data_IF_766681147687
#
_entry.id   IF_766681147687
#
_cell.length_a   1.000
_cell.length_b   1.000
_cell.length_c   1.000
_cell.angle_alpha   90.00
_cell.angle_beta   90.00
_cell.angle_gamma   90.00
#
_symmetry.space_group_name_H-M   'P 1'
#
loop_
_entity.id
_entity.type
_entity.pdbx_description
1 polymer ?
#
# COMPACT_ATOMS: atom_id res chain seq x y z
N UNK A 1 -20.59 -28.63 14.49
CA UNK A 1 -19.71 -29.00 12.87
C UNK A 1 -19.55 -27.16 13.81
N UNK A 2 -18.20 -26.60 13.40
CA UNK A 2 -17.40 -25.46 13.93
C UNK A 2 -17.84 -24.22 12.67
N UNK A 3 -18.56 -23.01 12.65
CA UNK A 3 -18.93 -22.22 11.94
C UNK A 3 -17.73 -21.98 11.55
N UNK A 4 -17.74 -21.71 10.11
CA UNK A 4 -16.05 -21.40 9.51
C UNK A 4 -15.32 -20.04 10.22
N UNK A 5 -14.11 -19.93 10.04
CA UNK A 5 -13.11 -18.80 10.60
C UNK A 5 -13.83 -17.61 10.05
N UNK A 6 -14.02 -16.65 10.59
CA UNK A 6 -14.32 -15.08 9.91
C UNK A 6 -12.69 -14.33 10.35
N UNK A 7 -12.18 -13.73 9.02
CA UNK A 7 -11.31 -12.66 9.42
C UNK A 7 -11.69 -11.41 8.88
N UNK A 8 -10.96 -10.78 9.66
CA UNK A 8 -11.75 -8.63 8.96
C UNK A 8 -10.24 -8.27 8.73
N UNK A 9 -10.26 -8.07 7.64
CA UNK A 9 -8.67 -6.98 6.99
C UNK A 9 -9.19 -5.94 7.43
N UNK A 10 -8.00 -4.77 7.83
CA UNK A 10 -8.45 -3.62 7.81
C UNK A 10 -7.30 -2.87 7.17
N UNK A 11 -7.55 -1.96 5.80
CA UNK A 11 -6.20 -0.91 5.47
C UNK A 11 -6.40 0.13 6.52
N UNK A 12 -5.39 0.89 6.99
CA UNK A 12 -5.85 2.63 8.05
C UNK A 12 -5.14 2.95 7.27
N UNK A 13 -4.73 3.00 5.51
CA UNK A 13 -3.91 4.13 5.19
C UNK A 13 -4.65 4.94 3.99
N UNK A 14 -4.01 5.16 3.27
CA UNK A 14 -4.77 5.89 1.55
C UNK A 14 -5.39 5.36 1.47
N UNK A 15 -6.35 5.07 0.80
CA UNK A 15 -7.25 4.23 -0.19
C UNK A 15 -7.80 3.35 1.12
N UNK A 16 -8.60 3.50 2.33
CA UNK A 16 -8.70 3.18 3.38
C UNK A 16 -9.93 2.07 2.93
N UNK A 17 -9.74 0.62 3.59
CA UNK A 17 -10.76 -0.39 3.18
C UNK A 17 -11.03 -1.23 4.10
N UNK A 18 -12.08 -2.24 4.11
CA UNK A 18 -12.13 -3.68 4.84
C UNK A 18 -12.48 -4.42 4.04
N UNK A 19 -11.93 -5.42 4.25
CA UNK A 19 -12.56 -6.87 4.31
C UNK A 19 -12.85 -7.73 5.19
N UNK A 20 -13.72 -8.48 4.77
CA UNK A 20 -14.25 -9.86 5.69
C UNK A 20 -14.24 -11.07 4.83
N UNK A 21 -13.49 -11.90 5.04
CA UNK A 21 -13.25 -13.21 4.76
C UNK A 21 -13.77 -14.12 5.57
N UNK A 22 -14.97 -15.18 4.55
CA UNK A 22 -14.89 -16.22 6.03
C UNK A 22 -15.02 -17.56 4.83
N UNK A 23 -14.77 -18.89 5.03
CA UNK A 23 -14.30 -19.79 4.37
C UNK A 23 -15.59 -20.00 4.33
N UNK A 24 -16.29 -21.01 3.06
CA UNK A 24 -15.03 -21.99 1.88
C UNK A 24 -14.70 -20.56 1.60
N UNK A 25 -15.17 -19.63 0.85
CA UNK A 25 -14.89 -18.65 -0.25
C UNK A 25 -16.01 -17.32 -0.04
N UNK A 26 -16.37 -17.08 1.00
CA UNK A 26 -16.83 -15.41 0.79
C UNK A 26 -16.25 -14.57 1.15
N UNK A 27 -16.56 -13.34 0.47
CA UNK A 27 -15.25 -12.10 0.56
C UNK A 27 -16.24 -11.07 0.46
N UNK A 28 -16.31 -10.08 1.52
CA UNK A 28 -17.00 -8.46 1.22
C UNK A 28 -15.71 -7.89 1.39
N UNK A 29 -15.85 -6.86 0.59
CA UNK A 29 -14.55 -5.53 0.30
C UNK A 29 -15.40 -4.29 0.25
N UNK A 30 -15.03 -3.29 0.85
CA UNK A 30 -15.42 -1.82 0.54
C UNK A 30 -14.63 -0.77 1.12
N UNK A 31 -14.42 -0.38 -0.12
CA UNK A 31 -13.54 0.67 -0.18
C UNK A 31 -14.09 2.66 0.48
N UNK A 32 -13.64 2.91 1.46
CA UNK A 32 -14.11 4.17 2.09
C UNK A 32 -14.31 5.20 0.97
N UNK A 33 -13.54 5.27 0.05
CA UNK A 33 -14.18 6.08 -0.73
C UNK A 33 -15.94 5.88 -1.15
N UNK A 34 -15.74 4.75 -1.61
CA UNK A 34 -17.05 4.76 -2.10
C UNK A 34 -18.22 5.27 -1.47
N UNK A 35 -18.11 5.11 -0.32
CA UNK A 35 -18.88 5.37 1.01
C UNK A 35 -19.02 7.24 0.89
N UNK A 36 -17.97 7.98 0.97
CA UNK A 36 -17.49 8.96 1.29
C UNK A 36 -17.55 9.94 0.36
N UNK A 37 -17.43 9.87 -0.85
CA UNK A 37 -17.56 10.34 -2.24
C UNK A 37 -16.43 10.74 -2.70
N UNK A 38 -15.02 10.74 -1.43
CA UNK A 38 -13.85 11.51 -1.31
C UNK A 38 -12.81 10.41 -2.00
N UNK A 39 -12.06 10.90 -2.83
CA UNK A 39 -11.21 9.60 -3.13
C UNK A 39 -10.17 9.75 -2.63
N UNK A 40 -8.71 8.83 -2.55
CA UNK A 40 -8.10 8.39 -1.71
C UNK A 40 -8.32 8.55 -0.51
N UNK A 41 -9.48 8.04 0.05
CA UNK A 41 -9.84 8.75 1.59
C UNK A 41 -9.08 7.84 2.48
N UNK A 42 -8.20 8.65 3.02
CA UNK A 42 -7.30 8.08 4.35
C UNK A 42 -7.88 7.15 5.45
N UNK A 43 -7.32 6.20 5.92
CA UNK A 43 -8.04 5.96 7.15
C UNK A 43 -7.85 6.80 8.48
N UNK A 44 -9.06 6.93 9.36
CA UNK A 44 -8.80 7.44 10.14
C UNK A 44 -9.93 6.61 11.59
N UNK A 45 -9.19 6.74 13.10
CA UNK A 45 -9.89 6.48 14.14
C UNK A 45 -11.68 6.68 13.95
N UNK A 46 -12.23 5.58 14.58
CA UNK A 46 -14.21 5.77 14.03
C UNK A 46 -14.59 5.49 12.65
N UNK A 47 -14.48 4.90 11.94
CA UNK A 47 -14.35 4.43 10.60
C UNK A 47 -15.12 2.81 10.80
N UNK A 48 -14.36 2.30 11.16
CA UNK A 48 -15.00 0.70 11.58
C UNK A 48 -16.79 1.21 12.39
N UNK A 49 -16.62 2.09 13.31
CA UNK A 49 -17.86 2.28 13.97
C UNK A 49 -18.70 2.81 12.80
N UNK A 50 -18.24 4.26 12.67
CA UNK A 50 -19.05 4.89 11.83
C UNK A 50 -19.65 4.46 10.37
N UNK A 51 -18.76 4.05 9.26
CA UNK A 51 -18.44 3.39 8.27
C UNK A 51 -18.78 2.48 7.79
N UNK A 52 -17.63 1.51 8.42
CA UNK A 52 -18.20 0.03 8.48
C UNK A 52 -18.90 -0.72 8.77
N UNK A 53 -19.01 -0.14 9.85
CA UNK A 53 -19.99 -1.58 10.73
C UNK A 53 -21.72 -1.31 10.56
N UNK A 54 -22.43 0.13 9.71
CA UNK A 54 -23.12 0.39 9.60
C UNK A 54 -23.91 -0.30 8.32
N UNK A 55 -22.97 -0.91 7.20
CA UNK A 55 -22.55 -0.96 6.25
C UNK A 55 -22.48 -2.49 5.55
N UNK A 56 -22.03 -3.28 6.76
CA UNK A 56 -21.26 -4.58 6.55
C UNK A 56 -21.80 -5.09 7.43
N UNK A 57 -23.22 -5.64 7.64
CA UNK A 57 -23.92 -6.73 8.67
C UNK A 57 -23.12 -7.71 8.94
N UNK A 58 -22.41 -8.48 8.38
CA UNK A 58 -21.46 -9.10 8.48
C UNK A 58 -20.73 -9.14 9.68
N UNK A 59 -20.47 -8.18 10.17
CA UNK A 59 -19.18 -7.67 11.08
C UNK A 59 -20.00 -7.97 12.72
N UNK A 60 -21.59 -7.86 12.41
CA UNK A 60 -22.32 -8.39 13.54
C UNK A 60 -22.09 -10.01 14.17
N UNK A 61 -21.14 -10.72 13.21
CA UNK A 61 -21.27 -12.00 13.75
C UNK A 61 -19.86 -12.16 14.35
N UNK A 62 -19.70 -13.78 14.68
CA UNK A 62 -18.41 -13.97 15.57
C UNK A 62 -17.22 -13.81 14.66
N UNK A 63 -15.89 -12.99 14.86
CA UNK A 63 -15.25 -12.53 14.75
C UNK A 63 -14.18 -13.79 15.00
N UNK A 64 -12.70 -13.74 14.44
CA UNK A 64 -12.04 -15.15 14.82
C UNK A 64 -10.26 -14.10 14.89
N UNK A 65 -10.35 -13.01 13.85
CA UNK A 65 -8.76 -12.64 14.11
C UNK A 65 -9.25 -11.70 13.03
N UNK A 66 -8.50 -10.50 13.36
CA UNK A 66 -8.39 -9.00 12.84
C UNK A 66 -7.14 -9.07 12.14
N UNK A 67 -6.66 -8.90 11.21
CA UNK A 67 -5.52 -7.90 10.20
C UNK A 67 -5.62 -6.72 9.88
N UNK A 68 -4.45 -5.99 10.39
CA UNK A 68 -4.36 -4.74 10.37
C UNK A 68 -3.28 -4.13 9.47
N UNK A 69 -3.41 -3.18 8.35
CA UNK A 69 -2.12 -2.93 7.76
C UNK A 69 -1.95 -1.19 7.87
N UNK A 70 -1.16 -1.17 8.34
CA UNK A 70 -0.43 0.26 8.48
C UNK A 70 0.96 0.99 7.35
N UNK A 71 1.06 2.30 6.70
CA UNK A 71 1.91 2.19 6.31
C UNK A 71 2.54 3.33 7.32
N UNK A 72 3.57 4.21 6.99
CA UNK A 72 4.59 4.65 7.48
C UNK A 72 3.99 6.03 8.06
N UNK A 73 2.64 6.33 7.99
CA UNK A 73 1.77 7.56 8.51
C UNK A 73 1.04 7.29 10.18
N UNK A 74 1.19 8.56 10.42
CA UNK A 74 0.50 8.67 12.02
C UNK A 74 -0.30 7.76 12.65
N UNK A 75 -1.41 7.02 11.86
CA UNK A 75 -2.05 6.29 12.39
C UNK A 75 -1.77 5.11 13.00
N UNK A 76 -0.38 4.63 12.56
CA UNK A 76 -0.01 3.66 13.50
C UNK A 76 0.65 3.61 15.41
N UNK A 77 0.64 5.50 15.51
CA UNK A 77 0.77 5.78 16.99
C UNK A 77 -0.53 5.73 17.36
N UNK A 78 -0.94 5.35 16.56
CA UNK A 78 -3.02 5.36 17.20
C UNK A 78 -3.69 3.82 17.70
N UNK A 79 -2.65 2.78 17.91
CA UNK A 79 -3.11 1.14 18.02
C UNK A 79 -3.67 1.22 19.33
N UNK A 80 -3.85 1.81 20.69
CA UNK A 80 -4.32 1.20 21.82
C UNK A 80 -5.68 1.65 21.13
N UNK A 81 -6.37 3.10 20.88
CA UNK A 81 -7.75 3.62 20.36
C UNK A 81 -8.10 2.94 19.20
N UNK A 82 -7.49 2.14 18.43
CA UNK A 82 -7.86 1.55 17.22
C UNK A 82 -8.19 -0.27 18.13
N UNK A 83 -7.73 -0.41 18.81
CA UNK A 83 -7.55 -2.08 19.31
C UNK A 83 -9.12 -1.38 20.66
N UNK A 84 -9.39 -0.40 21.39
CA UNK A 84 -10.57 -0.15 21.65
C UNK A 84 -11.65 -0.46 20.61
N UNK A 85 -11.81 0.63 20.17
CA UNK A 85 -12.83 0.72 18.58
C UNK A 85 -12.78 -0.78 18.51
N UNK A 86 -12.28 -1.97 18.39
CA UNK A 86 -12.42 -2.90 17.74
C UNK A 86 -12.83 -4.21 18.36
N UNK A 87 -12.60 -3.52 19.92
CA UNK A 87 -13.57 -4.43 20.74
C UNK A 87 -14.73 -3.80 21.20
N UNK A 88 -14.69 -2.79 20.81
CA UNK A 88 -16.35 -2.05 20.99
C UNK A 88 -16.98 -2.45 20.05
N UNK A 89 -16.97 -2.58 18.90
CA UNK A 89 -17.31 -2.18 17.54
C UNK A 89 -17.59 -3.88 17.36
N UNK A 90 -16.77 -5.04 17.51
CA UNK A 90 -16.71 -6.75 16.94
C UNK A 90 -17.35 -7.60 17.50
N UNK A 91 -18.02 -8.48 17.84
CA UNK A 91 -17.76 -9.79 18.73
C UNK A 91 -16.81 -10.91 17.92
N UNK A 92 -15.84 -10.69 18.92
CA UNK A 92 -15.02 -11.89 18.84
C UNK A 92 -15.39 -12.82 19.70
N UNK A 93 -14.98 -13.87 18.53
CA UNK A 93 -15.67 -15.37 19.27
C UNK A 93 -15.17 -16.05 20.74
N UNK A 94 -13.86 -16.07 20.42
CA UNK A 94 -12.93 -16.32 22.27
C UNK A 94 -12.12 -15.03 22.75
N UNK A 95 -10.37 -15.43 22.73
CA UNK A 95 -9.88 -14.34 22.91
C UNK A 95 -10.15 -12.74 21.88
N UNK A 96 -9.71 -11.95 22.15
CA UNK A 96 -8.97 -10.80 21.08
C UNK A 96 -7.79 -11.06 20.56
N UNK A 97 -8.28 -11.02 19.27
CA UNK A 97 -6.88 -11.79 18.28
C UNK A 97 -6.76 -10.41 17.42
N UNK A 98 -5.70 -9.85 17.68
CA UNK A 98 -5.55 -8.44 16.48
C UNK A 98 -4.27 -8.70 15.88
N UNK A 99 -3.92 -8.97 14.66
CA UNK A 99 -2.22 -8.86 14.31
C UNK A 99 -2.11 -7.55 12.98
N UNK A 100 -0.99 -7.03 13.26
CA UNK A 100 -0.63 -6.59 12.20
C UNK A 100 0.48 -6.89 10.92
N UNK A 101 0.28 -6.43 9.75
CA UNK A 101 1.15 -6.83 8.70
C UNK A 101 1.35 -5.52 8.07
N UNK A 102 2.83 -5.64 7.58
CA UNK A 102 3.24 -4.76 7.24
C UNK A 102 3.19 -4.16 5.43
N UNK A 103 3.08 -2.99 5.16
CA UNK A 103 1.92 -2.93 4.03
C UNK A 103 2.42 -3.40 2.41
N UNK A 104 3.98 -3.55 2.23
CA UNK A 104 4.08 -4.46 1.08
C UNK A 104 3.77 -6.04 1.51
N UNK A 105 3.70 -6.70 2.51
CA UNK A 105 3.29 -7.81 2.94
C UNK A 105 1.79 -8.13 2.42
N UNK A 106 1.01 -6.99 3.07
CA UNK A 106 -0.27 -7.16 2.44
C UNK A 106 -0.58 -6.97 1.47
N UNK A 107 0.28 -5.95 0.30
CA UNK A 107 -0.01 -6.20 -1.01
C UNK A 107 0.25 -7.40 -1.90
N UNK A 108 1.55 -8.30 -0.91
CA UNK A 108 1.70 -9.42 -1.15
C UNK A 108 0.56 -10.63 -1.34
N UNK A 109 0.03 -11.01 -0.27
CA UNK A 109 -1.22 -11.69 0.48
C UNK A 109 -2.49 -11.29 -0.68
N UNK A 110 -2.58 -10.11 -1.00
CA UNK A 110 -3.83 -9.76 -2.12
C UNK A 110 -3.82 -10.37 -3.31
N UNK A 111 -2.11 -10.18 -3.69
CA UNK A 111 -1.95 -10.43 -5.17
C UNK A 111 -1.63 -12.13 -5.47
N UNK A 112 -1.00 -12.83 -4.40
CA UNK A 112 -0.17 -14.30 -4.46
C UNK A 112 -1.31 -15.42 -4.17
N UNK A 113 -2.32 -15.57 -3.10
CA UNK A 113 -2.74 -16.18 -2.72
C UNK A 113 -4.04 -16.28 -3.27
N UNK A 114 -4.59 -15.11 -4.06
CA UNK A 114 -5.98 -15.20 -4.89
C UNK A 114 -5.54 -15.35 -6.30
N UNK A 115 -3.61 -15.49 -6.46
CA UNK A 115 -3.68 -16.06 -7.99
C UNK A 115 -3.36 -17.70 -8.32
N UNK A 116 -3.54 -18.19 -9.55
CA UNK A 116 -3.35 -19.36 -9.52
C UNK A 116 -2.44 -20.26 -9.26
N UNK A 117 -1.18 -19.48 -9.20
CA UNK A 117 0.45 -20.42 -8.83
C UNK A 117 0.46 -20.80 -7.25
N UNK A 118 1.29 -21.70 -7.62
CA UNK A 118 0.96 -22.49 -6.23
C UNK A 118 2.76 -22.05 -5.31
N UNK A 119 3.44 -21.55 -6.33
CA UNK A 119 4.84 -20.90 -6.28
C UNK A 119 5.11 -19.48 -7.06
N UNK A 120 5.69 -18.76 -6.52
CA UNK A 120 5.60 -17.09 -7.20
C UNK A 120 7.09 -16.78 -6.80
N UNK A 121 8.03 -16.06 -7.88
CA UNK A 121 8.45 -14.60 -7.37
C UNK A 121 7.32 -13.31 -7.28
N UNK A 122 7.32 -12.87 -5.95
CA UNK A 122 6.48 -11.42 -5.92
C UNK A 122 7.04 -10.19 -5.96
N UNK A 123 7.03 -9.46 -6.43
CA UNK A 123 7.24 -7.85 -6.48
C UNK A 123 6.44 -6.96 -6.23
N UNK A 124 6.31 -6.50 -5.43
CA UNK A 124 5.41 -5.10 -4.71
C UNK A 124 6.91 -3.41 -5.14
N UNK A 125 5.83 -3.07 -6.11
CA UNK A 125 6.73 -1.92 -6.38
C UNK A 125 5.62 -0.86 -5.95
N UNK A 126 6.19 0.28 -4.90
CA UNK A 126 5.25 1.09 -4.34
C UNK A 126 5.79 2.73 -4.58
N UNK A 127 4.92 3.62 -3.75
CA UNK A 127 5.77 4.92 -3.70
C UNK A 127 6.25 4.63 -2.16
N UNK A 128 5.61 4.13 -0.94
CA UNK A 128 5.69 4.45 0.30
C UNK A 128 4.83 3.19 1.06
N UNK A 129 5.53 1.88 1.91
CA UNK A 129 4.88 1.55 2.68
C UNK A 129 5.17 1.78 4.21
N UNK A 130 5.70 0.36 4.60
CA UNK A 130 5.97 0.37 6.28
C UNK A 130 7.23 1.13 6.72
N UNK A 131 7.49 1.27 7.90
CA UNK A 131 8.91 1.75 8.15
C UNK A 131 9.49 0.13 8.34
N UNK A 132 10.84 0.08 8.56
CA UNK A 132 11.45 -0.79 8.80
C UNK A 132 11.33 -1.48 10.71
N UNK A 133 11.67 -0.36 11.13
CA UNK A 133 10.94 -1.09 12.64
C UNK A 133 9.29 -1.36 13.02
N UNK A 134 8.93 -1.29 11.53
CA UNK A 134 7.66 -1.63 11.78
C UNK A 134 7.68 -2.82 10.74
N UNK A 135 8.14 -3.67 10.35
CA UNK A 135 8.05 -4.81 9.82
C UNK A 135 7.28 -6.16 10.40
N UNK A 136 6.59 -6.87 10.09
CA UNK A 136 6.27 -7.97 10.28
C UNK A 136 6.72 -9.31 9.75
N UNK A 137 7.59 -9.36 9.02
CA UNK A 137 8.70 -9.96 8.37
C UNK A 137 9.48 -10.28 8.59
N UNK A 138 10.72 -10.99 8.97
CA UNK A 138 11.88 -11.07 9.26
C UNK A 138 12.77 -10.27 7.68
N UNK A 139 13.29 -9.32 7.97
CA UNK A 139 14.45 -8.46 6.69
C UNK A 139 15.59 -8.01 7.79
N UNK A 140 16.65 -7.76 7.45
CA UNK A 140 17.73 -7.44 7.85
C UNK A 140 17.94 -6.92 9.33
N UNK A 141 18.84 -7.59 10.06
CA UNK A 141 18.99 -7.24 11.15
C UNK A 141 19.40 -5.78 11.79
N UNK A 142 20.74 -5.41 10.87
CA UNK A 142 21.08 -4.08 11.08
C UNK A 142 20.68 -2.75 10.02
N UNK A 143 19.48 -2.99 9.91
CA UNK A 143 18.96 -1.78 9.08
C UNK A 143 18.56 -0.58 9.46
N UNK A 144 18.80 0.74 9.29
CA UNK A 144 18.12 1.76 9.86
C UNK A 144 16.53 1.66 9.98
N UNK A 145 15.93 1.77 11.96
CA UNK A 145 14.48 1.29 11.68
C UNK A 145 13.54 2.70 11.61
N UNK A 146 13.72 3.57 11.05
CA UNK A 146 13.14 4.98 10.51
C UNK A 146 12.86 4.98 8.61
N UNK A 147 13.96 4.18 8.03
CA UNK A 147 13.71 4.23 6.47
C UNK A 147 12.52 3.41 5.84
N UNK A 148 12.05 3.68 5.38
CA UNK A 148 10.70 3.45 4.35
C UNK A 148 11.02 2.71 3.35
N UNK A 149 9.94 1.63 2.83
CA UNK A 149 9.77 0.23 1.93
C UNK A 149 9.63 1.24 0.80
N UNK A 150 10.02 0.85 -0.39
CA UNK A 150 9.58 1.54 -1.53
C UNK A 150 9.47 0.32 -2.79
N UNK A 151 10.06 -0.72 -2.41
CA UNK A 151 9.91 -1.86 -2.94
C UNK A 151 10.35 -3.04 -2.07
N UNK A 152 9.62 -4.25 -2.84
CA UNK A 152 10.11 -5.36 -1.85
C UNK A 152 9.57 -7.01 -2.80
N UNK A 153 10.85 -7.78 -2.02
CA UNK A 153 10.65 -8.78 -3.43
C UNK A 153 10.99 -9.93 -2.31
N UNK A 154 9.71 -11.13 -2.83
CA UNK A 154 9.66 -12.15 -2.10
C UNK A 154 9.62 -13.51 -3.12
N UNK A 155 9.98 -14.84 -2.32
CA UNK A 155 10.10 -15.86 -2.77
C UNK A 155 8.78 -16.72 -1.88
N UNK A 156 7.69 -17.27 -3.17
CA UNK A 156 6.29 -17.20 -2.41
C UNK A 156 6.29 -18.60 -2.72
N UNK A 157 5.54 -20.07 -1.66
CA UNK A 157 5.13 -21.15 -1.75
C UNK A 157 3.91 -21.37 -1.06
N UNK A 158 2.84 -22.01 -1.62
CA UNK A 158 1.95 -21.98 -0.62
C UNK A 158 1.58 -21.72 0.58
N UNK A 159 2.71 -22.23 1.72
CA UNK A 159 2.33 -22.28 3.24
C UNK A 159 3.89 -21.31 2.96
N UNK A 160 4.81 -21.03 2.54
CA UNK A 160 6.30 -20.28 2.96
C UNK A 160 6.05 -18.99 1.96
N UNK A 161 6.64 -17.95 2.85
CA UNK A 161 6.71 -16.76 2.19
C UNK A 161 8.14 -15.96 2.63
N UNK A 162 9.07 -15.64 1.58
CA UNK A 162 10.42 -15.66 2.03
C UNK A 162 10.91 -13.80 1.44
N UNK A 163 11.50 -12.74 2.13
CA UNK A 163 11.41 -11.57 1.96
C UNK A 163 12.79 -11.94 1.65
N UNK A 164 12.95 -11.66 0.25
CA UNK A 164 14.39 -11.70 -0.41
C UNK A 164 15.38 -10.37 -0.79
N UNK A 165 14.84 -9.75 -0.87
CA UNK A 165 15.02 -8.24 -0.70
C UNK A 165 14.28 -7.00 -0.61
N UNK A 166 14.96 -5.77 -0.10
CA UNK A 166 13.61 -4.43 -0.07
C UNK A 166 14.73 -3.34 -0.67
N UNK A 167 13.77 -2.23 -1.47
CA UNK A 167 14.90 -1.00 -1.35
C UNK A 167 14.12 -0.27 -0.91
N UNK A 168 14.90 0.21 0.32
CA UNK A 168 14.39 1.22 1.27
C UNK A 168 14.74 2.63 1.32
N UNK A 169 14.24 3.99 1.46
CA UNK A 169 14.06 5.28 1.36
C UNK A 169 14.26 6.21 2.73
N UNK A 170 14.56 7.21 2.91
CA UNK A 170 14.57 7.69 3.90
C UNK A 170 13.47 8.91 3.90
N UNK A 171 12.87 8.90 3.38
CA UNK A 171 11.81 9.80 3.32
C UNK A 171 11.25 11.49 2.44
N UNK A 172 13.11 11.42 2.22
CA UNK A 172 13.45 12.89 1.40
C UNK A 172 13.16 12.70 -0.05
N UNK A 173 12.41 13.76 0.58
CA UNK A 173 11.82 14.10 -1.79
C UNK A 173 13.09 15.02 -2.33
N UNK A 174 14.16 15.35 -1.69
CA UNK A 174 15.08 15.92 -2.48
C UNK A 174 16.02 14.63 -2.65
N UNK A 175 16.19 13.61 -2.26
CA UNK A 175 16.84 12.37 -2.46
C UNK A 175 15.90 10.92 -2.82
N UNK A 176 14.71 10.95 -3.95
CA UNK A 176 14.29 10.12 -4.36
C UNK A 176 14.52 9.09 -4.54
N UNK A 177 13.78 7.57 -3.77
CA UNK A 177 14.09 6.27 -4.50
C UNK A 177 13.14 5.38 -5.09
N UNK A 178 12.96 4.19 -6.01
CA UNK A 178 12.55 3.67 -5.85
C UNK A 178 11.39 4.21 -7.45
N UNK A 179 11.01 2.79 -7.92
CA UNK A 179 10.27 3.53 -9.28
C UNK A 179 8.97 4.26 -8.78
N UNK A 180 8.44 3.77 -7.71
CA UNK A 180 7.14 4.82 -7.21
C UNK A 180 7.34 6.02 -7.02
N UNK A 181 8.24 6.75 -6.31
CA UNK A 181 8.78 7.91 -5.88
C UNK A 181 9.02 8.29 -7.75
N UNK A 182 9.88 7.89 -8.52
CA UNK A 182 9.69 8.40 -9.84
C UNK A 182 8.63 8.79 -10.44
N UNK A 183 7.74 7.95 -10.71
CA UNK A 183 6.39 8.15 -11.23
C UNK A 183 5.70 8.64 -10.77
N UNK A 184 5.98 9.33 -8.97
CA UNK A 184 5.08 9.72 -8.78
C UNK A 184 5.23 11.48 -9.08
N UNK A 185 6.77 11.92 -9.18
CA UNK A 185 7.44 13.09 -9.26
C UNK A 185 7.58 13.25 -10.85
N UNK A 186 7.34 12.72 -11.66
CA UNK A 186 7.09 13.35 -13.16
C UNK A 186 5.50 13.32 -13.41
N UNK A 187 4.91 12.37 -12.14
CA UNK A 187 2.99 12.94 -12.72
C UNK A 187 2.63 13.94 -12.01
N UNK A 188 4.06 14.54 -10.68
CA UNK A 188 3.46 15.99 -10.48
C UNK A 188 3.94 17.21 -11.44
N UNK A 189 5.04 17.13 -12.39
CA UNK A 189 5.54 17.43 -13.41
C UNK A 189 3.92 18.01 -14.08
N UNK A 190 3.59 17.20 -14.78
CA UNK A 190 2.41 17.70 -15.59
C UNK A 190 1.14 17.78 -15.18
N UNK A 191 0.70 17.28 -14.04
CA UNK A 191 -1.15 17.63 -13.60
C UNK A 191 -0.63 17.40 -11.92
N UNK A 192 -1.19 19.00 -11.53
CA UNK A 192 -1.34 19.28 -10.12
C UNK A 192 -2.19 18.43 -9.67
N UNK A 193 -1.58 17.90 -8.34
CA UNK A 193 -2.04 16.84 -7.33
C UNK A 193 -1.82 15.69 -7.54
N UNK A 194 -2.04 14.70 -6.67
CA UNK A 194 -1.71 13.36 -6.51
C UNK A 194 -3.02 12.51 -7.06
N UNK A 195 -2.69 11.29 -7.65
CA UNK A 195 -3.54 10.43 -8.14
C UNK A 195 -4.25 10.53 -9.93
N UNK A 196 -3.12 11.09 -10.67
CA UNK A 196 -3.02 11.02 -11.89
C UNK A 196 -1.98 10.20 -12.91
N UNK A 197 -1.28 9.03 -12.07
CA UNK A 197 -0.24 8.27 -12.65
C UNK A 197 -0.86 8.00 -13.79
N UNK A 198 -2.34 7.30 -13.47
CA UNK A 198 -2.68 6.54 -14.73
C UNK A 198 -2.87 7.85 -16.19
N UNK A 199 -3.03 8.65 -15.94
CA UNK A 199 -3.43 9.70 -17.10
C UNK A 199 -1.88 10.21 -18.08
N UNK A 200 -1.01 10.05 -17.25
CA UNK A 200 0.63 10.16 -17.21
C UNK A 200 0.53 8.50 -18.23
N UNK A 201 0.32 7.79 -17.77
CA UNK A 201 0.39 6.28 -18.17
C UNK A 201 -0.37 6.68 -19.53
N UNK A 202 -1.27 6.76 -19.71
CA UNK A 202 -2.50 7.09 -20.87
C UNK A 202 -1.79 8.08 -22.16
N UNK A 203 -0.91 9.17 -21.25
CA UNK A 203 -0.08 9.99 -22.66
C UNK A 203 1.27 8.98 -23.08
N UNK A 204 2.08 7.62 -22.65
CA UNK A 204 2.89 7.50 -22.71
C UNK A 204 2.88 7.13 -24.33
N UNK A 205 1.91 6.11 -24.64
CA UNK A 205 1.78 5.79 -26.23
C UNK A 205 1.77 7.10 -27.51
N UNK A 206 1.90 8.11 -27.00
CA UNK A 206 1.50 9.27 -27.74
C UNK A 206 3.11 10.01 -27.97
N UNK A 207 3.81 9.49 -26.72
CA UNK A 207 5.14 10.54 -26.79
C UNK A 207 5.67 9.55 -27.82
N UNK A 208 7.67 10.42 -28.01
CA UNK A 208 8.37 10.32 -28.37
C UNK A 208 9.88 10.06 -26.99
N UNK A 209 9.68 8.83 -26.79
CA UNK A 209 10.64 8.51 -25.64
C UNK A 209 11.87 9.07 -25.75
N UNK A 210 13.05 9.12 -26.99
CA UNK A 210 13.91 10.12 -26.94
C UNK A 210 13.81 11.13 -27.08
N UNK A 211 13.02 12.22 -26.84
CA UNK A 211 12.73 13.33 -27.16
C UNK A 211 13.02 14.48 -26.28
N UNK A 212 13.70 14.18 -24.83
CA UNK A 212 14.34 14.93 -23.97
C UNK A 212 16.02 14.74 -23.60
N UNK A 213 16.33 13.64 -24.29
CA UNK A 213 17.68 13.10 -24.11
C UNK A 213 18.19 12.69 -22.96
N UNK A 214 16.86 12.02 -21.75
CA UNK A 214 17.28 12.24 -20.51
C UNK A 214 17.83 10.80 -20.91
N UNK A 215 18.90 10.44 -19.64
CA UNK A 215 19.24 9.06 -18.93
C UNK A 215 18.07 7.58 -18.39
N UNK A 216 18.37 6.78 -18.77
CA UNK A 216 17.03 5.83 -18.80
C UNK A 216 17.70 5.65 -17.07
N UNK A 217 16.18 5.06 -16.03
CA UNK A 217 16.69 4.84 -14.59
C UNK A 217 17.58 3.60 -14.19
N UNK A 218 18.20 4.07 -13.27
CA UNK A 218 19.44 2.57 -13.15
C UNK A 218 18.74 1.60 -12.58
N UNK A 219 19.46 0.35 -12.41
CA UNK A 219 18.80 -0.77 -12.14
C UNK A 219 19.49 -1.10 -11.19
N UNK A 220 20.25 -1.48 -10.03
CA UNK A 220 20.98 -2.01 -9.23
C UNK A 220 20.72 -3.10 -8.18
N UNK A 221 20.63 -4.36 -8.65
CA UNK A 221 19.91 -5.56 -8.02
C UNK A 221 18.77 -5.43 -7.92
N UNK A 222 17.93 -4.95 -6.78
CA UNK A 222 16.65 -4.80 -6.25
C UNK A 222 16.46 -3.34 -6.20
N UNK A 223 17.08 -2.48 -6.56
CA UNK A 223 16.82 -0.78 -6.56
C UNK A 223 16.64 -0.09 -7.61
N UNK A 224 16.25 0.51 -7.86
CA UNK A 224 15.84 1.55 -9.01
C UNK A 224 16.53 2.94 -8.53
N UNK A 225 17.47 3.24 -9.19
CA UNK A 225 18.24 5.01 -9.22
C UNK A 225 17.44 5.57 -10.08
N UNK A 226 17.48 6.43 -9.38
CA UNK A 226 16.95 8.15 -10.00
C UNK A 226 18.40 9.35 -10.45
N UNK A 227 18.33 8.81 -12.02
CA UNK A 227 19.78 9.86 -12.41
C UNK A 227 19.17 11.51 -12.14
N UNK A 228 20.66 12.36 -11.92
CA UNK A 228 20.11 13.46 -11.22
C UNK A 228 19.83 14.28 -11.96
N UNK A 229 19.58 14.12 -13.50
CA UNK A 229 19.19 14.87 -14.79
C UNK A 229 17.44 14.88 -14.56
N UNK A 230 16.85 13.97 -14.15
CA UNK A 230 15.53 13.99 -13.80
C UNK A 230 15.31 14.61 -12.44
N UNK A 231 16.14 14.77 -11.77
CA UNK A 231 16.01 15.30 -10.20
C UNK A 231 16.10 17.26 -11.08
N UNK A 232 16.64 17.36 -11.60
CA UNK A 232 16.37 18.49 -12.54
C UNK A 232 15.52 18.93 -13.40
N UNK A 233 14.96 17.84 -14.03
CA UNK A 233 13.60 17.93 -14.63
C UNK A 233 12.43 18.33 -13.35
N UNK A 234 12.50 17.68 -12.41
CA UNK A 234 11.47 17.87 -11.50
C UNK A 234 11.44 19.07 -10.53
N UNK A 235 12.61 19.36 -10.80
CA UNK A 235 13.00 20.94 -9.98
C UNK A 235 12.48 22.34 -10.64
N UNK A 236 11.89 22.53 -11.88
CA UNK A 236 11.50 23.05 -12.59
C UNK A 236 9.88 23.77 -12.47
N UNK A 237 9.65 25.02 -12.01
CA UNK A 237 8.62 25.46 -12.28
C UNK A 237 7.87 25.41 -13.88
N UNK A 238 6.73 24.74 -14.00
CA UNK A 238 6.31 24.48 -14.83
C UNK A 238 6.78 23.80 -16.25
N UNK A 239 7.26 22.63 -16.25
CA UNK A 239 8.28 22.20 -17.40
C UNK A 239 7.49 22.03 -18.82
N UNK A 240 5.97 22.27 -18.35
CA UNK A 240 5.51 21.76 -19.72
C UNK A 240 4.27 22.59 -19.87
N UNK A 241 4.51 23.42 -21.43
CA UNK A 241 3.31 24.14 -22.03
C UNK A 241 1.93 23.36 -22.14
N UNK A 242 0.80 23.97 -21.55
CA UNK A 242 -0.87 23.15 -21.52
C UNK A 242 -1.09 23.97 -22.85
N UNK A 243 -0.93 23.02 -23.84
CA UNK A 243 -1.85 23.79 -24.68
C UNK A 243 -3.50 23.48 -24.67
N UNK A 244 -4.38 24.52 -24.80
CA UNK A 244 -5.48 24.36 -24.31
C UNK A 244 -6.13 24.79 -25.62
N UNK A 245 -6.40 24.42 -26.73
CA UNK A 245 -6.83 24.41 -28.10
C UNK A 245 -7.14 22.90 -28.59
N UNK A 246 -8.60 22.82 -28.69
CA UNK A 246 -9.45 21.62 -29.29
C UNK A 246 -10.91 22.16 -28.68
#
# INVERSE_FOLDING_TARGET
>A
MRTPPTVVGINRTQDASICIARAPSTLYSLQKERITRRKHHWGRLGDLRDRYAPRLPQLRGPVELVVECYSSDTEIDNLDAYRDELTDVLNFRDDVRVTQMSHHLAHLYSAFHPSPFRAAAVMVVDAQGSRVKDFTEPFGADVEPDLLEVASFYRCEDDRIECIGKQLWDGDWGSPAGLGCFYSLLTRTMFPGEGNEGKVMGLAPYGRPDALGLPELAVEDNRVLIPPEWLEVFGRPDPYTHFRGG
#
